data_IF_757235450110
#
_entry.id   IF_757235450110
#
_cell.length_a   1.000
_cell.length_b   1.000
_cell.length_c   1.000
_cell.angle_alpha   90.00
_cell.angle_beta   90.00
_cell.angle_gamma   90.00
#
_symmetry.space_group_name_H-M   'P 1'
#
loop_
_entity.id
_entity.type
_entity.pdbx_description
1 polymer ?
#
# COMPACT_ATOMS: atom_id res chain seq x y z
N UNK A 1 -0.55 4.11 -18.78
CA UNK A 1 -0.98 5.49 -19.64
C UNK A 1 -1.70 6.19 -18.55
N UNK A 2 -1.81 6.94 -18.36
CA UNK A 2 -2.61 7.94 -17.77
C UNK A 2 -3.44 8.99 -18.30
N UNK A 3 -2.56 10.02 -18.82
CA UNK A 3 -2.68 11.06 -19.49
C UNK A 3 -4.17 10.80 -20.20
N UNK A 4 -4.97 12.14 -20.80
CA UNK A 4 -6.14 12.19 -21.17
C UNK A 4 -5.95 12.95 -22.32
N UNK A 5 -4.96 13.54 -22.32
CA UNK A 5 -4.43 13.75 -24.04
C UNK A 5 -3.44 13.05 -24.37
N UNK A 6 -3.93 12.50 -25.55
CA UNK A 6 -3.17 11.48 -26.51
C UNK A 6 -1.97 12.07 -27.08
N UNK A 7 -1.95 12.95 -27.40
CA UNK A 7 -0.91 13.95 -28.17
C UNK A 7 0.44 14.57 -26.56
N UNK A 8 0.03 14.08 -25.97
CA UNK A 8 0.60 14.77 -24.47
C UNK A 8 1.33 14.04 -24.15
N UNK A 9 1.00 12.38 -24.17
CA UNK A 9 1.38 11.12 -24.02
C UNK A 9 3.03 10.66 -24.82
N UNK A 10 3.55 9.68 -23.96
CA UNK A 10 4.99 9.53 -24.79
C UNK A 10 3.84 8.09 -25.59
N UNK A 11 4.62 8.45 -26.76
CA UNK A 11 4.12 7.64 -27.82
C UNK A 11 2.96 7.72 -28.31
N UNK A 12 2.35 8.73 -28.22
CA UNK A 12 1.06 8.86 -28.51
C UNK A 12 -0.10 7.79 -27.72
N UNK A 13 0.22 7.49 -26.38
CA UNK A 13 -0.24 6.47 -26.01
C UNK A 13 -1.77 7.00 -25.45
N UNK A 14 -2.59 6.43 -25.64
CA UNK A 14 -4.46 6.33 -25.28
C UNK A 14 -4.00 6.18 -23.71
N UNK A 15 -5.16 7.01 -22.89
CA UNK A 15 -5.06 6.41 -21.96
C UNK A 15 -5.96 4.89 -21.39
N UNK A 16 -5.42 4.49 -20.67
CA UNK A 16 -5.34 3.27 -19.95
C UNK A 16 -4.84 2.38 -21.03
N UNK A 17 -4.02 2.88 -21.82
CA UNK A 17 -3.23 1.70 -22.41
C UNK A 17 -1.84 1.55 -22.28
N UNK A 18 -1.56 0.47 -22.57
CA UNK A 18 0.34 -0.08 -22.61
C UNK A 18 1.20 1.01 -22.15
N UNK A 19 1.98 1.37 -21.44
CA UNK A 19 3.03 2.78 -21.56
C UNK A 19 4.33 2.14 -22.76
N UNK A 20 4.58 3.39 -23.95
CA UNK A 20 5.63 3.32 -24.45
C UNK A 20 6.93 3.24 -24.29
N UNK A 21 7.17 3.60 -22.48
CA UNK A 21 8.75 3.09 -22.49
C UNK A 21 8.85 2.05 -22.13
N UNK A 22 10.31 1.87 -22.09
CA UNK A 22 10.98 0.67 -22.25
C UNK A 22 10.64 -0.06 -21.17
N UNK A 23 10.45 -1.03 -21.12
CA UNK A 23 10.39 -1.71 -19.14
C UNK A 23 11.38 -1.62 -18.29
N UNK A 24 11.19 -1.57 -16.75
CA UNK A 24 11.62 -1.38 -15.88
C UNK A 24 11.67 -2.28 -14.73
N UNK A 25 13.22 -2.62 -14.15
CA UNK A 25 13.52 -3.24 -13.32
C UNK A 25 13.13 -2.93 -11.99
N UNK A 26 13.36 -3.32 -10.77
CA UNK A 26 13.02 -2.88 -9.33
C UNK A 26 14.15 -1.32 -9.02
N UNK A 27 15.48 -1.79 -9.92
CA UNK A 27 16.19 -0.19 -9.76
C UNK A 27 15.77 0.96 -10.53
N UNK A 28 14.77 0.56 -11.38
CA UNK A 28 13.67 1.79 -12.30
C UNK A 28 15.03 1.82 -13.51
N UNK A 29 15.97 0.65 -14.11
CA UNK A 29 16.93 0.80 -15.36
C UNK A 29 15.96 -0.21 -16.09
N UNK A 30 16.55 -0.29 -17.35
CA UNK A 30 15.91 -1.06 -18.51
C UNK A 30 16.33 -2.49 -17.52
N UNK A 31 14.83 -3.60 -17.99
CA UNK A 31 14.84 -4.67 -18.05
C UNK A 31 16.26 -6.20 -18.26
N UNK A 32 16.64 -5.19 -19.94
CA UNK A 32 16.98 -5.67 -20.69
C UNK A 32 16.22 -7.11 -21.40
N UNK A 33 15.21 -7.03 -21.51
CA UNK A 33 13.90 -8.23 -21.61
C UNK A 33 13.91 -7.38 -23.77
N UNK A 34 13.98 -8.60 -23.96
CA UNK A 34 13.53 -8.05 -25.56
C UNK A 34 12.28 -8.86 -25.97
N UNK A 35 11.66 -8.89 -27.30
CA UNK A 35 11.22 -9.13 -28.15
C UNK A 35 11.32 -10.18 -28.76
N UNK A 36 10.62 -10.85 -29.11
CA UNK A 36 10.77 -11.85 -30.74
C UNK A 36 11.53 -11.27 -32.05
N UNK A 37 11.26 -9.94 -32.18
CA UNK A 37 12.49 -9.21 -33.28
C UNK A 37 14.03 -8.33 -32.28
N UNK A 38 13.68 -8.71 -31.06
CA UNK A 38 15.21 -8.48 -30.38
C UNK A 38 15.08 -6.70 -29.97
N UNK A 39 14.07 -6.15 -30.03
CA UNK A 39 13.61 -4.96 -29.87
C UNK A 39 13.47 -5.03 -27.92
N UNK A 40 13.38 -3.64 -27.55
CA UNK A 40 13.34 -3.52 -25.97
C UNK A 40 11.59 -4.05 -25.22
N UNK A 41 11.81 -4.66 -24.28
CA UNK A 41 9.77 -4.71 -24.37
C UNK A 41 9.90 -3.51 -23.68
N UNK A 42 8.15 -3.16 -23.86
CA UNK A 42 7.85 -1.54 -23.30
C UNK A 42 6.81 -2.00 -22.45
N UNK A 43 6.57 -0.87 -21.35
CA UNK A 43 5.58 -0.96 -20.42
C UNK A 43 5.02 -2.10 -19.29
N UNK A 44 5.87 -2.68 -18.88
CA UNK A 44 6.19 -3.30 -17.45
C UNK A 44 7.35 -2.67 -16.21
N UNK A 45 6.77 -2.60 -15.22
CA UNK A 45 7.89 -1.89 -14.09
C UNK A 45 7.53 -2.39 -13.21
N UNK A 46 8.70 -2.84 -12.04
CA UNK A 46 8.80 -3.11 -10.56
C UNK A 46 7.62 -2.68 -9.74
N UNK A 47 6.65 -3.55 -8.91
CA UNK A 47 5.76 -2.87 -8.26
C UNK A 47 6.38 -3.10 -6.79
N UNK A 48 6.36 -2.08 -5.61
CA UNK A 48 6.39 -2.54 -4.47
C UNK A 48 6.20 -3.71 -3.34
N UNK A 49 5.45 -4.52 -4.35
CA UNK A 49 4.45 -5.23 -3.22
C UNK A 49 3.64 -6.43 -3.86
N UNK A 50 2.46 -6.83 -3.22
CA UNK A 50 1.59 -8.18 -3.78
C UNK A 50 0.36 -7.46 -3.55
N UNK A 51 -1.21 -8.46 -3.90
CA UNK A 51 -2.43 -8.60 -3.92
C UNK A 51 -2.71 -10.07 -3.40
N UNK A 52 -3.43 -10.37 -2.29
CA UNK A 52 -3.87 -11.87 -2.19
C UNK A 52 -5.38 -11.51 -2.03
N UNK A 53 -6.53 -12.28 -2.79
CA UNK A 53 -7.38 -12.53 -2.75
C UNK A 53 -7.71 -13.21 -1.25
N UNK A 54 -8.59 -12.55 -0.46
CA UNK A 54 -8.14 -13.71 0.54
C UNK A 54 -9.42 -14.69 1.03
N UNK A 55 -10.50 -14.61 0.27
CA UNK A 55 -11.47 -16.14 -0.33
C UNK A 55 -10.76 -16.92 -0.51
N UNK A 56 -10.00 -16.87 -1.43
CA UNK A 56 -8.99 -18.33 -1.95
C UNK A 56 -7.56 -18.15 -1.57
N UNK A 57 -6.87 -17.10 -1.39
CA UNK A 57 -5.96 -17.34 -1.04
C UNK A 57 -5.07 -17.01 -2.53
N UNK A 58 -5.39 -16.73 -3.75
CA UNK A 58 -4.78 -16.44 -4.52
C UNK A 58 -4.12 -15.32 -4.28
N UNK A 59 -2.81 -15.42 -5.53
CA UNK A 59 -1.99 -13.98 -5.67
C UNK A 59 -2.50 -13.31 -6.90
N UNK A 60 -2.87 -12.20 -6.54
CA UNK A 60 -3.66 -11.30 -8.06
C UNK A 60 -2.74 -10.52 -8.81
N UNK A 61 -2.93 -10.10 -10.06
CA UNK A 61 -2.27 -9.22 -10.86
C UNK A 61 -2.37 -7.76 -10.22
N UNK A 62 -1.28 -7.18 -10.27
CA UNK A 62 -1.48 -5.58 -10.38
C UNK A 62 -0.79 -4.86 -11.91
N UNK A 63 -1.65 -3.89 -11.78
CA UNK A 63 -1.28 -2.55 -12.94
C UNK A 63 -1.06 -1.64 -12.03
N UNK A 64 0.06 -0.59 -12.29
CA UNK A 64 0.13 0.62 -12.05
C UNK A 64 -0.08 1.52 -13.04
N UNK A 65 -0.48 2.65 -13.04
CA UNK A 65 -0.34 3.66 -14.21
C UNK A 65 0.15 5.02 -13.61
N UNK A 66 1.13 5.75 -14.48
CA UNK A 66 1.55 7.06 -14.39
C UNK A 66 1.16 7.86 -15.40
N UNK A 67 1.07 9.63 -15.25
CA UNK A 67 0.84 10.38 -16.02
C UNK A 67 2.45 10.74 -16.84
N UNK A 68 2.41 10.36 -18.27
CA UNK A 68 3.76 10.47 -18.71
C UNK A 68 3.86 12.09 -18.93
N UNK A 69 3.17 12.46 -18.92
CA UNK A 69 3.15 14.39 -19.35
C UNK A 69 3.99 14.91 -18.11
N UNK A 70 3.09 14.37 -16.95
CA UNK A 70 3.81 14.94 -15.40
C UNK A 70 5.21 14.75 -14.93
N UNK A 71 6.16 15.16 -15.94
CA UNK A 71 7.38 14.73 -15.19
C UNK A 71 8.03 15.37 -13.72
N UNK A 72 7.66 16.57 -13.87
CA UNK A 72 7.36 16.90 -12.47
C UNK A 72 7.13 16.05 -11.12
N UNK A 73 6.13 15.26 -11.26
CA UNK A 73 5.36 14.03 -10.58
C UNK A 73 5.92 12.65 -10.77
N UNK A 74 6.92 12.50 -11.27
CA UNK A 74 7.72 11.08 -11.38
C UNK A 74 6.97 10.82 -12.49
N UNK A 75 5.91 11.00 -13.38
CA UNK A 75 4.91 10.45 -13.95
C UNK A 75 5.88 9.46 -15.44
N UNK A 76 7.16 9.57 -15.77
CA UNK A 76 8.11 9.35 -16.87
C UNK A 76 8.89 8.38 -17.05
N UNK A 77 8.89 7.77 -15.67
CA UNK A 77 10.14 7.25 -15.07
C UNK A 77 9.61 5.24 -15.00
N UNK A 78 8.55 4.84 -15.13
CA UNK A 78 8.25 3.54 -15.42
C UNK A 78 7.94 3.48 -13.75
N UNK A 79 8.24 3.90 -12.62
CA UNK A 79 8.15 3.80 -11.25
C UNK A 79 7.14 4.04 -10.63
N UNK A 80 6.83 3.18 -9.89
CA UNK A 80 5.53 3.11 -8.65
C UNK A 80 6.52 4.09 -7.59
N UNK A 81 5.89 5.76 -7.69
CA UNK A 81 6.36 6.85 -7.07
C UNK A 81 5.86 7.63 -6.58
N UNK A 82 4.20 7.74 -6.27
CA UNK A 82 3.63 9.22 -6.03
C UNK A 82 4.05 9.53 -5.36
N UNK A 83 3.56 11.41 -5.87
CA UNK A 83 3.83 12.62 -5.03
C UNK A 83 2.96 13.02 -4.37
N UNK A 84 3.31 13.73 -3.31
CA UNK A 84 1.99 14.62 -2.40
C UNK A 84 1.14 15.40 -2.82
N UNK A 85 1.05 15.67 -4.46
CA UNK A 85 0.58 16.97 -5.04
C UNK A 85 -0.51 16.43 -5.53
N UNK A 86 -1.85 16.99 -4.98
CA UNK A 86 -3.02 16.61 -5.69
C UNK A 86 -3.51 17.45 -6.95
N UNK A 87 -3.00 18.81 -6.63
CA UNK A 87 -3.47 20.19 -7.56
C UNK A 87 -2.41 20.78 -8.34
N UNK A 88 -2.14 21.71 -9.03
CA UNK A 88 -1.29 22.93 -9.30
C UNK A 88 -1.46 23.25 -8.43
N UNK A 89 -0.24 23.99 -7.38
CA UNK A 89 0.08 24.65 -6.43
C UNK A 89 -0.67 26.48 -6.84
N UNK A 90 -1.17 26.88 -5.66
CA UNK A 90 -2.23 28.03 -5.96
C UNK A 90 -3.15 28.08 -7.08
N UNK A 91 -3.63 27.22 -7.82
CA UNK A 91 -4.68 27.35 -9.28
C UNK A 91 -5.33 26.17 -9.37
N UNK A 92 -6.70 25.93 -8.63
CA UNK A 92 -7.81 25.02 -8.45
C UNK A 92 -8.54 25.17 -10.35
N UNK A 93 -8.80 23.51 -10.66
CA UNK A 93 -9.30 23.47 -11.93
C UNK A 93 -10.34 23.68 -12.13
N UNK A 94 -11.00 24.97 -12.75
CA UNK A 94 -12.58 25.41 -13.36
C UNK A 94 -12.62 24.23 -14.30
N UNK A 95 -13.86 23.99 -14.52
CA UNK A 95 -14.59 23.32 -15.82
C UNK A 95 -14.88 24.61 -16.57
N UNK A 96 -15.15 24.89 -17.88
CA UNK A 96 -15.50 25.51 -18.77
C UNK A 96 -16.41 24.74 -19.49
N UNK A 97 -17.48 25.19 -19.26
CA UNK A 97 -18.64 24.19 -19.85
C UNK A 97 -19.20 24.74 -21.29
N UNK A 98 -18.13 25.81 -21.83
CA UNK A 98 -18.43 26.68 -23.13
C UNK A 98 -17.43 25.82 -24.06
N UNK A 99 -16.38 25.45 -23.11
CA UNK A 99 -15.09 24.84 -24.17
C UNK A 99 -15.44 22.89 -24.37
N UNK A 100 -15.49 22.80 -22.98
CA UNK A 100 -15.71 21.43 -22.44
C UNK A 100 -13.93 21.06 -21.63
N UNK A 101 -13.57 22.25 -21.03
CA UNK A 101 -12.06 22.16 -21.23
C UNK A 101 -11.83 22.54 -19.51
N UNK A 102 -10.76 22.15 -18.76
CA UNK A 102 -10.45 23.01 -17.55
C UNK A 102 -9.47 23.49 -17.84
N UNK A 103 -9.69 25.03 -16.99
CA UNK A 103 -8.97 25.86 -16.93
C UNK A 103 -8.29 26.27 -15.49
N UNK A 104 -7.08 27.03 -15.36
CA UNK A 104 -6.62 27.74 -14.13
C UNK A 104 -5.80 26.89 -13.04
N UNK A 105 -5.34 25.28 -14.03
CA UNK A 105 -4.99 24.09 -13.02
C UNK A 105 -5.07 22.80 -13.65
N UNK A 106 -4.34 21.96 -13.18
CA UNK A 106 -4.70 20.87 -13.74
C UNK A 106 -4.74 19.76 -12.12
N UNK A 107 -5.26 18.54 -12.45
CA UNK A 107 -5.48 17.62 -11.09
C UNK A 107 -4.22 16.90 -11.60
N UNK A 108 -3.06 16.87 -10.33
CA UNK A 108 -2.00 15.90 -10.11
C UNK A 108 -1.70 14.38 -10.14
N UNK A 109 -2.77 14.52 -9.05
CA UNK A 109 -3.01 13.03 -7.65
C UNK A 109 -2.06 12.46 -7.73
N UNK A 110 -0.62 12.85 -7.56
CA UNK A 110 0.89 12.24 -7.38
C UNK A 110 1.13 11.48 -8.40
N UNK A 111 0.96 12.22 -9.79
CA UNK A 111 1.23 11.87 -11.23
C UNK A 111 0.33 11.03 -11.43
N UNK A 112 -0.59 10.93 -11.05
CA UNK A 112 -1.75 9.63 -11.31
C UNK A 112 -1.27 8.28 -11.43
N UNK A 113 -0.45 8.24 -9.96
CA UNK A 113 0.29 6.77 -9.91
C UNK A 113 -0.94 5.50 -9.35
N UNK A 114 -1.61 5.17 -9.67
CA UNK A 114 -2.87 4.59 -9.65
C UNK A 114 -2.53 3.16 -9.42
N UNK A 115 -3.03 2.28 -9.00
CA UNK A 115 -3.23 0.99 -8.66
C UNK A 115 -4.20 0.47 -8.91
N UNK A 116 -4.48 -0.57 -9.96
CA UNK A 116 -5.62 -1.35 -10.23
C UNK A 116 -5.08 -3.14 -9.69
N UNK A 117 -5.66 -3.88 -9.09
CA UNK A 117 -5.54 -5.29 -9.09
C UNK A 117 -6.80 -5.57 -9.60
N UNK A 118 -6.41 -6.49 -10.52
CA UNK A 118 -6.92 -7.72 -11.65
C UNK A 118 -7.21 -8.35 -10.87
N UNK A 119 -8.37 -9.29 -10.28
CA UNK A 119 -8.81 -10.62 -10.24
C UNK A 119 -8.94 -11.28 -11.50
N UNK A 120 -7.91 -12.56 -10.92
CA UNK A 120 -8.46 -13.84 -12.06
C UNK A 120 -8.23 -15.10 -11.23
N UNK A 121 -8.57 -16.38 -11.99
CA UNK A 121 -8.81 -17.44 -11.60
C UNK A 121 -7.91 -18.43 -11.71
N UNK A 122 -7.42 -19.12 -10.70
CA UNK A 122 -6.47 -20.33 -11.18
C UNK A 122 -6.67 -21.24 -12.22
N UNK A 123 -8.01 -21.65 -12.26
CA UNK A 123 -8.04 -22.64 -13.19
C UNK A 123 -7.77 -22.06 -15.04
N UNK A 124 -8.15 -20.86 -15.20
CA UNK A 124 -7.17 -20.29 -16.37
C UNK A 124 -6.22 -20.56 -17.01
N UNK A 125 -4.81 -21.12 -16.14
CA UNK A 125 -3.74 -21.59 -16.22
C UNK A 125 -4.10 -23.11 -16.80
N UNK A 126 -4.87 -24.01 -16.64
CA UNK A 126 -5.06 -25.02 -16.77
C UNK A 126 -5.82 -25.15 -18.24
N UNK A 127 -6.46 -23.89 -18.88
CA UNK A 127 -7.10 -24.01 -20.27
C UNK A 127 -6.11 -23.89 -21.28
N UNK A 128 -6.50 -24.46 -22.88
CA UNK A 128 -5.74 -25.01 -23.57
C UNK A 128 -5.38 -23.70 -24.38
N UNK A 129 -6.41 -22.35 -24.38
CA UNK A 129 -6.00 -21.05 -24.56
C UNK A 129 -4.55 -20.62 -23.87
N UNK A 130 -4.77 -20.61 -22.78
CA UNK A 130 -4.17 -20.24 -22.06
C UNK A 130 -2.49 -20.98 -22.57
N UNK A 131 -2.58 -22.10 -22.46
CA UNK A 131 -0.93 -22.66 -22.55
C UNK A 131 -0.82 -22.43 -23.84
N UNK A 132 -1.32 -22.72 -24.95
CA UNK A 132 -0.69 -22.21 -26.05
C UNK A 132 -0.83 -20.86 -26.72
N UNK A 133 -1.53 -19.51 -26.17
CA UNK A 133 -1.51 -18.51 -26.59
C UNK A 133 -1.95 -17.34 -25.86
N UNK A 134 -0.88 -16.63 -24.59
CA UNK A 134 -1.81 -16.03 -23.78
C UNK A 134 -2.81 -14.36 -24.24
N UNK A 135 -2.46 -14.45 -25.39
CA UNK A 135 -3.46 -13.44 -26.35
C UNK A 135 -4.92 -13.85 -26.61
N UNK A 136 -5.11 -15.17 -26.77
CA UNK A 136 -6.18 -16.11 -27.28
C UNK A 136 -7.21 -16.28 -25.96
N UNK A 137 -6.63 -15.97 -24.59
CA UNK A 137 -6.96 -16.44 -23.08
C UNK A 137 -8.44 -15.65 -23.22
N UNK A 138 -9.58 -15.89 -22.88
CA UNK A 138 -10.77 -14.70 -22.77
C UNK A 138 -10.75 -14.47 -21.53
N UNK A 139 -10.15 -15.27 -20.67
CA UNK A 139 -10.45 -15.19 -18.85
C UNK A 139 -9.19 -14.80 -17.97
N UNK A 140 -9.13 -13.70 -17.09
CA UNK A 140 -7.73 -13.54 -15.75
C UNK A 140 -7.56 -14.58 -15.40
N UNK A 141 -6.25 -14.98 -16.10
CA UNK A 141 -5.53 -15.94 -14.71
C UNK A 141 -4.89 -15.15 -13.03
N UNK A 142 -5.28 -15.85 -12.37
CA UNK A 142 -4.14 -15.59 -11.17
C UNK A 142 -3.00 -15.24 -11.46
N UNK A 143 -2.22 -14.69 -10.42
CA UNK A 143 -1.00 -14.02 -10.58
C UNK A 143 0.05 -15.02 -11.27
N UNK A 144 0.23 -14.08 -12.87
CA UNK A 144 1.00 -14.77 -13.86
C UNK A 144 2.29 -13.56 -14.12
N UNK A 145 2.86 -12.71 -13.27
CA UNK A 145 4.11 -12.03 -13.50
C UNK A 145 2.85 -11.12 -14.39
N UNK A 146 2.06 -10.92 -14.51
CA UNK A 146 1.28 -9.53 -15.23
C UNK A 146 1.23 -10.07 -16.98
N UNK A 147 1.29 -11.18 -17.54
CA UNK A 147 1.90 -12.03 -18.64
C UNK A 147 0.36 -11.75 -19.85
N UNK A 148 -0.80 -12.34 -19.01
CA UNK A 148 -1.98 -12.03 -19.56
C UNK A 148 -2.37 -10.38 -19.78
N UNK A 149 -1.96 -9.46 -19.05
CA UNK A 149 -2.50 -8.36 -18.70
C UNK A 149 -1.56 -7.76 -19.72
N UNK A 150 -0.19 -7.77 -19.88
CA UNK A 150 0.60 -7.06 -21.12
C UNK A 150 -0.12 -7.76 -22.56
N UNK A 151 -0.20 -9.12 -22.64
CA UNK A 151 -0.57 -9.65 -23.95
C UNK A 151 -1.97 -9.24 -24.51
N UNK A 152 -3.17 -8.57 -23.90
CA UNK A 152 -4.36 -8.12 -23.86
C UNK A 152 -4.04 -6.36 -24.47
N UNK A 153 -3.06 -6.10 -23.41
CA UNK A 153 -2.57 -4.29 -23.89
C UNK A 153 -1.88 -4.19 -25.08
N UNK A 154 -0.77 -4.91 -25.49
CA UNK A 154 0.27 -5.23 -26.71
C UNK A 154 -1.03 -5.10 -27.80
N UNK A 155 -0.56 -3.64 -28.43
CA UNK A 155 -1.02 -3.09 -29.65
C UNK A 155 -2.46 -3.35 -29.59
N UNK A 156 -3.44 -3.00 -28.42
CA UNK A 156 -4.53 -2.65 -28.06
C UNK A 156 -5.28 -1.91 -29.05
N UNK A 157 -5.57 -1.72 -30.65
CA UNK A 157 -5.91 -0.47 -30.94
C UNK A 157 -7.59 0.01 -31.04
N UNK A 158 -8.20 -1.39 -30.65
CA UNK A 158 -9.67 -1.48 -30.74
C UNK A 158 -10.03 -1.19 -29.65
N UNK A 159 -9.04 -1.20 -28.40
CA UNK A 159 -9.98 -0.92 -26.78
C UNK A 159 -10.43 -2.55 -26.65
N UNK A 160 -10.60 -3.93 -27.29
CA UNK A 160 -11.16 -5.19 -26.95
C UNK A 160 -10.44 -5.14 -25.62
N UNK A 161 -8.81 -4.88 -26.24
CA UNK A 161 -7.92 -5.67 -24.67
C UNK A 161 -8.07 -5.09 -23.62
N UNK A 162 -8.24 -3.56 -23.45
CA UNK A 162 -9.05 -2.86 -22.41
C UNK A 162 -9.37 -3.17 -21.77
N UNK A 163 -10.93 -3.52 -22.23
CA UNK A 163 -12.46 -3.96 -22.25
C UNK A 163 -12.07 -5.18 -21.36
N UNK A 164 -10.99 -6.06 -21.64
CA UNK A 164 -11.04 -7.19 -21.21
C UNK A 164 -10.34 -7.27 -19.66
N UNK A 165 -8.97 -6.52 -19.56
CA UNK A 165 -8.68 -6.39 -18.57
C UNK A 165 -9.15 -5.57 -17.30
N UNK A 166 -9.70 -4.18 -17.44
CA UNK A 166 -10.19 -3.40 -16.62
C UNK A 166 -11.90 -4.15 -16.22
N UNK A 167 -12.35 -4.81 -16.64
CA UNK A 167 -13.78 -5.74 -16.45
C UNK A 167 -13.25 -6.51 -15.35
N UNK A 168 -12.26 -6.93 -14.95
CA UNK A 168 -11.93 -8.01 -14.33
C UNK A 168 -11.10 -7.14 -12.61
N UNK A 169 -10.66 -5.76 -12.44
CA UNK A 169 -10.10 -4.83 -11.94
C UNK A 169 -11.52 -4.80 -10.70
N UNK A 170 -10.72 -5.15 -9.85
CA UNK A 170 -11.83 -5.31 -8.35
C UNK A 170 -11.73 -4.06 -7.44
N UNK A 171 -10.24 -3.80 -7.55
CA UNK A 171 -10.26 -2.46 -6.95
C UNK A 171 -9.19 -1.42 -7.64
N UNK A 172 -9.12 -0.14 -7.13
CA UNK A 172 -8.27 0.83 -7.70
C UNK A 172 -7.87 1.93 -6.61
N UNK A 173 -6.93 2.06 -6.36
CA UNK A 173 -6.35 2.70 -5.16
C UNK A 173 -5.40 4.07 -6.16
N UNK A 174 -5.79 5.09 -5.56
CA UNK A 174 -4.96 6.92 -6.06
C UNK A 174 -4.24 6.98 -4.59
N UNK A 175 -3.16 6.32 -5.00
CA UNK A 175 -2.02 6.48 -3.46
C UNK A 175 -1.54 8.31 -3.55
N UNK A 176 -1.18 8.73 -2.51
CA UNK A 176 -0.63 10.06 -2.61
C UNK A 176 0.22 9.58 -1.41
N UNK A 177 1.38 10.50 -1.69
CA UNK A 177 2.84 10.64 -0.49
C UNK A 177 2.03 11.39 0.55
N UNK A 178 1.99 11.47 2.03
CA UNK A 178 2.52 12.01 2.18
C UNK A 178 2.89 13.57 2.53
N UNK A 179 2.78 14.53 2.62
CA UNK A 179 3.35 15.88 2.54
C UNK A 179 4.67 16.01 3.52
N UNK A 180 5.89 16.54 2.99
CA UNK A 180 6.56 16.60 3.17
C UNK A 180 7.85 15.43 3.67
N UNK A 181 7.16 14.16 3.50
CA UNK A 181 7.80 13.20 3.77
C UNK A 181 8.41 12.18 1.86
N UNK A 182 9.55 11.80 2.39
CA UNK A 182 10.11 10.51 1.10
C UNK A 182 9.34 9.52 1.57
N UNK A 183 9.27 8.52 0.18
CA UNK A 183 8.62 7.19 0.04
C UNK A 183 10.09 6.45 0.50
N UNK A 184 9.51 5.33 1.59
CA UNK A 184 10.36 4.50 2.04
C UNK A 184 9.95 3.53 2.01
N UNK A 185 10.66 2.87 1.17
CA UNK A 185 10.11 0.79 0.94
C UNK A 185 10.36 -0.33 1.68
N UNK A 186 11.36 0.25 2.50
CA UNK A 186 12.17 -0.51 3.50
C UNK A 186 10.94 -0.81 4.17
N UNK A 187 9.94 -0.23 4.61
CA UNK A 187 9.13 -0.76 5.81
C UNK A 187 7.61 -1.76 4.80
N UNK A 188 7.66 -2.76 5.82
CA UNK A 188 6.22 -3.66 5.51
C UNK A 188 4.90 -2.85 5.97
N UNK A 189 4.41 -2.36 4.83
CA UNK A 189 2.73 -2.16 4.97
C UNK A 189 1.80 -3.44 4.88
N UNK A 190 0.48 -3.13 5.60
CA UNK A 190 -0.42 -4.32 5.20
C UNK A 190 -1.82 -3.25 5.04
N UNK A 191 -2.56 -3.68 4.28
CA UNK A 191 -3.67 -3.25 3.87
C UNK A 191 -4.71 -4.42 3.76
N UNK A 192 -5.60 -4.13 4.64
CA UNK A 192 -7.02 -5.33 4.47
C UNK A 192 -8.09 -4.36 4.26
N UNK A 193 -8.71 -4.54 3.01
CA UNK A 193 -10.05 -4.09 2.62
C UNK A 193 -10.94 -5.47 3.02
N UNK A 194 -11.85 -5.54 3.53
CA UNK A 194 -13.10 -6.38 3.89
C UNK A 194 -14.28 -5.49 3.37
N UNK A 195 -14.81 -5.80 2.62
CA UNK A 195 -16.41 -5.27 2.50
C UNK A 195 -17.03 -6.51 1.82
N UNK A 196 -17.88 -7.02 3.00
CA UNK A 196 -18.89 -7.86 3.08
C UNK A 196 -20.03 -7.43 2.84
N UNK A 197 -20.29 -6.21 1.74
CA UNK A 197 -21.61 -6.32 1.29
C UNK A 197 -21.38 -5.64 -0.48
N UNK A 198 -22.09 -6.41 -1.24
CA UNK A 198 -21.95 -6.21 -2.75
C UNK A 198 -22.49 -4.88 -3.43
N UNK A 199 -21.16 -4.54 -3.78
CA UNK A 199 -21.95 -3.24 -4.73
C UNK A 199 -22.53 -3.16 -5.49
N UNK A 200 -23.45 -2.36 -3.91
CA UNK A 200 -25.16 -1.83 -4.46
C UNK A 200 -25.12 -0.14 -4.23
N UNK A 201 -25.43 0.55 -5.40
CA UNK A 201 -25.73 1.90 -5.14
C UNK A 201 -26.60 1.89 -3.75
N UNK A 202 -26.33 2.40 -2.47
CA UNK A 202 -27.22 3.24 -1.55
C UNK A 202 -27.28 4.33 -1.51
N UNK A 203 -28.69 4.74 -1.95
CA UNK A 203 -28.98 6.09 -0.77
C UNK A 203 -28.73 6.12 0.47
N UNK A 204 -27.93 7.46 0.77
CA UNK A 204 -27.73 7.31 1.73
C UNK A 204 -28.94 7.74 2.80
N UNK A 205 -29.86 8.28 2.38
CA UNK A 205 -31.03 9.54 3.14
C UNK A 205 -31.96 8.20 3.71
N UNK A 206 -32.78 9.02 4.67
CA UNK A 206 -34.01 8.61 5.22
C UNK A 206 -35.27 8.28 4.37
N UNK A 207 -36.08 7.67 4.83
CA UNK A 207 -37.66 7.33 3.85
C UNK A 207 -38.41 8.68 3.74
N UNK A 208 -38.35 9.97 4.21
CA UNK A 208 -38.87 10.98 4.36
C UNK A 208 -38.12 12.41 3.05
N UNK A 209 -37.09 11.58 2.45
CA UNK A 209 -36.02 12.07 1.80
C UNK A 209 -36.79 11.48 0.16
N UNK A 210 -37.37 10.74 0.13
CA UNK A 210 -38.09 9.83 -1.23
C UNK A 210 -39.12 10.66 -1.26
N UNK A 211 -39.63 11.43 -2.65
CA UNK A 211 -40.34 12.13 -3.08
C UNK A 211 -40.69 11.08 -4.24
N UNK A 212 -42.51 10.55 -4.32
CA UNK A 212 -42.91 10.31 -4.90
C UNK A 212 -43.71 11.63 -6.38
N UNK A 213 -44.60 11.20 -7.31
CA UNK A 213 -44.80 12.42 -8.51
C UNK A 213 -45.98 13.25 -7.84
N UNK A 214 -46.45 12.68 -6.86
CA UNK A 214 -47.69 13.62 -6.04
C UNK A 214 -47.31 14.15 -4.61
N UNK A 215 -46.04 14.28 -4.28
CA UNK A 215 -45.37 14.70 -3.56
C UNK A 215 -44.85 15.86 -3.58
N UNK A 216 -44.98 17.51 -2.84
CA UNK A 216 -44.38 18.51 -3.21
C UNK A 216 -43.47 18.74 -2.79
N UNK A 217 -41.91 18.89 -3.48
CA UNK A 217 -40.62 19.64 -3.58
C UNK A 217 -40.38 20.80 -3.33
N UNK A 218 -39.13 21.00 -2.53
CA UNK A 218 -38.55 21.99 -1.78
C UNK A 218 -38.10 22.69 -2.94
N UNK A 219 -38.60 24.34 -3.19
CA UNK A 219 -38.14 24.55 -4.13
C UNK A 219 -36.40 25.45 -3.68
N UNK A 220 -35.13 25.50 -4.69
CA UNK A 220 -33.72 25.99 -4.13
C UNK A 220 -33.19 24.05 -3.74
N UNK A 221 -34.03 23.03 -3.86
CA UNK A 221 -33.50 21.53 -3.31
C UNK A 221 -33.02 20.82 -4.64
N UNK A 222 -31.91 20.13 -4.79
CA UNK A 222 -31.32 19.22 -5.47
C UNK A 222 -32.25 17.89 -5.27
N UNK A 223 -32.60 17.21 -6.25
CA UNK A 223 -33.09 16.19 -6.44
C UNK A 223 -32.48 14.89 -7.10
N UNK A 224 -31.97 13.56 -7.14
CA UNK A 224 -31.67 13.09 -8.16
C UNK A 224 -32.62 11.59 -8.35
N UNK A 225 -32.99 11.35 -9.38
CA UNK A 225 -33.93 10.52 -10.17
C UNK A 225 -33.21 8.93 -9.81
N UNK A 226 -34.13 8.35 -8.33
CA UNK A 226 -33.42 7.20 -8.01
C UNK A 226 -33.50 6.35 -8.57
N UNK A 227 -32.68 5.16 -8.10
CA UNK A 227 -31.93 4.24 -8.82
C UNK A 227 -32.93 2.99 -8.77
N UNK A 228 -32.94 1.46 -9.41
CA UNK A 228 -33.88 -0.01 -9.58
C UNK A 228 -33.19 -0.23 -8.14
N UNK A 229 -34.60 -0.42 -7.02
CA UNK A 229 -34.38 -1.44 -6.08
C UNK A 229 -34.16 -2.52 -5.92
N UNK A 230 -35.22 -3.17 -7.15
CA UNK A 230 -35.46 -4.68 -7.65
C UNK A 230 -36.47 -4.39 -8.55
N UNK A 231 -36.68 -5.22 -9.57
CA UNK A 231 -37.31 -6.02 -10.91
C UNK A 231 -38.94 -5.94 -10.55
N UNK A 232 -39.32 -6.10 -9.54
CA UNK A 232 -41.04 -5.49 -9.56
C UNK A 232 -41.45 -4.15 -8.28
N UNK A 233 -40.62 -3.31 -8.40
CA UNK A 233 -40.50 -1.99 -6.84
C UNK A 233 -40.56 -0.61 -8.01
N UNK A 234 -40.51 0.44 -7.06
CA UNK A 234 -40.50 1.84 -7.50
C UNK A 234 -38.81 2.31 -7.85
N UNK A 235 -39.08 3.30 -8.10
CA UNK A 235 -37.39 3.72 -8.57
C UNK A 235 -37.08 3.19 -10.03
N UNK A 236 -36.01 3.59 -10.80
CA UNK A 236 -35.18 3.42 -12.35
C UNK A 236 -36.46 3.51 -13.10
N UNK A 237 -36.87 4.39 -13.01
CA UNK A 237 -37.54 5.60 -14.41
C UNK A 237 -37.49 6.49 -14.37
N UNK A 238 -37.19 7.08 -15.46
CA UNK A 238 -37.25 8.77 -15.88
C UNK A 238 -37.89 9.61 -15.57
N UNK A 239 -37.85 10.50 -14.63
CA UNK A 239 -38.59 12.10 -14.34
C UNK A 239 -38.65 13.05 -14.64
N UNK A 240 -39.87 13.42 -15.17
CA UNK A 240 -39.90 14.23 -15.98
C UNK A 240 -40.28 15.84 -15.13
N UNK A 241 -39.40 16.89 -15.20
CA UNK A 241 -39.55 17.84 -14.45
C UNK A 241 -39.37 19.56 -15.58
N UNK A 242 -40.08 20.26 -15.06
CA UNK A 242 -40.28 21.30 -15.98
C UNK A 242 -40.22 21.26 -17.54
N UNK A 243 -40.78 20.14 -17.89
CA UNK A 243 -40.61 19.36 -19.59
C UNK A 243 -38.90 18.98 -19.89
N UNK A 244 -38.50 18.52 -19.11
CA UNK A 244 -36.85 18.04 -19.09
C UNK A 244 -37.04 16.71 -18.71
N UNK A 245 -37.06 15.87 -19.77
CA UNK A 245 -36.65 14.35 -19.11
C UNK A 245 -35.34 14.32 -18.39
N UNK A 246 -35.42 13.61 -16.84
CA UNK A 246 -34.03 13.19 -16.14
C UNK A 246 -34.06 11.39 -15.99
N UNK A 247 -33.26 11.10 -16.93
CA UNK A 247 -32.59 9.60 -16.56
C UNK A 247 -32.11 9.31 -15.29
N UNK A 248 -31.88 8.22 -15.06
CA UNK A 248 -31.53 7.73 -13.59
C UNK A 248 -29.93 7.35 -13.44
N UNK A 249 -30.15 8.67 -12.22
CA UNK A 249 -29.08 8.79 -11.55
C UNK A 249 -28.90 10.66 -11.67
N UNK A 250 -29.34 11.21 -12.88
CA UNK A 250 -29.08 12.80 -12.99
C UNK A 250 -29.80 13.30 -11.91
N UNK A 251 -29.95 14.28 -12.15
CA UNK A 251 -30.04 15.53 -10.84
C UNK A 251 -30.88 16.75 -11.29
N UNK A 252 -31.66 16.67 -10.63
CA UNK A 252 -31.90 18.65 -11.07
C UNK A 252 -32.54 19.82 -9.94
N UNK A 253 -32.60 20.32 -9.84
CA UNK A 253 -32.95 21.60 -8.70
C UNK A 253 -34.55 22.00 -9.44
N UNK A 254 -34.96 22.00 -8.25
CA UNK A 254 -36.73 22.24 -8.05
C UNK A 254 -36.70 23.78 -8.08
N UNK A 255 -36.89 24.87 -9.26
CA UNK A 255 -37.31 25.84 -9.08
C UNK A 255 -38.40 26.49 -9.59
N UNK A 256 -39.11 26.22 -9.89
CA UNK A 256 -40.64 26.76 -10.38
C UNK A 256 -41.90 25.85 -9.50
N UNK A 257 -41.51 24.46 -10.45
CA UNK A 257 -42.60 23.23 -10.08
C UNK A 257 -42.85 22.61 -8.71
N UNK A 258 -43.60 22.36 -8.23
CA UNK A 258 -43.39 21.56 -7.12
C UNK A 258 -43.74 20.60 -7.14
N UNK A 259 -43.69 19.88 -8.48
CA UNK A 259 -44.15 18.25 -8.43
C UNK A 259 -43.11 18.05 -9.47
N UNK A 260 -42.95 16.79 -9.49
CA UNK A 260 -42.36 16.15 -11.36
C UNK A 260 -43.48 15.16 -11.75
N UNK A 261 -42.90 14.91 -12.92
CA UNK A 261 -43.97 14.14 -14.09
C UNK A 261 -43.64 12.67 -14.12
N UNK A 262 -44.09 11.73 -14.97
CA UNK A 262 -43.76 10.33 -15.47
C UNK A 262 -44.40 9.37 -15.16
N UNK A 263 -43.66 8.22 -14.85
CA UNK A 263 -44.06 7.24 -14.50
C UNK A 263 -44.41 6.65 -12.78
N UNK A 264 -45.86 6.05 -12.26
CA UNK A 264 -46.50 6.26 -11.21
C UNK A 264 -45.01 5.98 -9.98
N UNK A 265 -44.22 4.88 -10.99
CA UNK A 265 -43.21 4.51 -10.37
C UNK A 265 -42.07 5.09 -10.12
N UNK A 266 -41.81 6.27 -10.68
CA UNK A 266 -40.62 7.08 -10.35
C UNK A 266 -40.77 7.66 -9.07
N UNK A 267 -39.31 8.34 -8.98
CA UNK A 267 -38.99 8.65 -7.49
C UNK A 267 -37.65 9.43 -7.53
N UNK A 268 -37.70 10.58 -6.87
CA UNK A 268 -36.97 11.84 -6.82
C UNK A 268 -36.57 11.35 -5.05
N UNK A 269 -34.88 11.44 -5.24
CA UNK A 269 -34.33 11.56 -3.91
C UNK A 269 -33.68 13.08 -3.67
N UNK A 270 -34.24 13.82 -2.57
CA UNK A 270 -33.86 15.08 -2.04
C UNK A 270 -31.99 14.29 -1.64
N UNK A 271 -31.09 14.76 -2.13
CA UNK A 271 -29.95 14.98 -1.67
C UNK A 271 -29.04 15.18 -3.08
N UNK A 272 -27.69 15.24 -2.43
CA UNK A 272 -26.61 15.54 -3.50
C UNK A 272 -26.26 14.28 -3.73
N UNK A 273 -26.14 13.73 -4.82
CA UNK A 273 -25.03 12.22 -5.14
C UNK A 273 -23.94 12.66 -5.22
N UNK A 274 -23.33 11.96 -3.93
CA UNK A 274 -21.87 11.86 -3.69
C UNK A 274 -21.65 10.56 -4.75
N UNK A 275 -20.54 10.87 -5.75
CA UNK A 275 -20.02 9.37 -6.03
C UNK A 275 -21.67 8.60 -6.62
N UNK A 276 -22.20 9.22 -7.38
CA UNK A 276 -23.48 8.43 -8.19
C UNK A 276 -24.17 7.02 -6.73
N UNK A 277 -24.22 7.83 -5.71
CA UNK A 277 -24.44 6.79 -4.24
C UNK A 277 -23.50 5.90 -4.87
N UNK A 278 -22.45 5.39 -5.24
CA UNK A 278 -21.44 4.10 -4.90
C UNK A 278 -20.69 4.62 -4.01
N UNK A 279 -20.77 3.41 -2.84
CA UNK A 279 -20.13 3.64 -1.48
C UNK A 279 -18.19 4.54 -1.63
N UNK A 280 -18.71 5.04 -0.56
CA UNK A 280 -17.06 5.64 -0.77
C UNK A 280 -16.86 5.24 0.60
N UNK A 281 -15.57 5.06 0.82
CA UNK A 281 -14.69 4.69 2.14
C UNK A 281 -13.29 5.73 2.22
N UNK A 282 -13.38 6.54 3.34
CA UNK A 282 -11.92 6.79 2.90
C UNK A 282 -11.15 6.59 4.62
N UNK A 283 -10.48 6.22 4.25
CA UNK A 283 -9.04 5.61 5.26
C UNK A 283 -7.74 6.29 5.54
N UNK A 284 -7.15 6.76 6.31
CA UNK A 284 -6.26 7.40 6.71
C UNK A 284 -5.66 6.16 7.57
N UNK A 285 -3.67 6.68 7.09
CA UNK A 285 -2.83 5.90 8.27
C UNK A 285 -1.84 6.49 9.09
N UNK A 286 -2.26 8.24 9.24
CA UNK A 286 -2.06 8.90 10.22
C UNK A 286 -1.72 8.76 11.99
N UNK A 287 -2.73 7.78 11.95
CA UNK A 287 -2.68 7.29 13.50
C UNK A 287 -1.55 5.90 13.44
N UNK A 288 -1.26 5.44 12.93
CA UNK A 288 -0.63 4.42 12.35
C UNK A 288 1.33 4.18 12.45
N UNK A 289 1.71 5.54 12.09
CA UNK A 289 2.48 5.75 11.82
C UNK A 289 4.01 5.38 12.83
N UNK A 290 4.80 4.93 12.37
CA UNK A 290 6.02 4.80 13.04
C UNK A 290 6.65 5.72 13.89
N UNK A 291 6.95 6.36 14.83
CA UNK A 291 7.14 7.18 15.79
C UNK A 291 8.51 6.96 16.47
N UNK A 292 9.47 7.88 16.34
CA UNK A 292 10.85 8.07 16.79
C UNK A 292 10.45 7.87 18.55
N UNK A 293 11.35 7.65 19.54
CA UNK A 293 11.43 7.49 20.92
C UNK A 293 9.70 7.36 21.18
N UNK A 294 9.04 6.35 21.46
CA UNK A 294 7.99 5.56 21.65
C UNK A 294 8.91 4.73 22.74
N UNK A 295 8.02 5.51 24.09
CA UNK A 295 8.85 4.96 25.25
C UNK A 295 8.11 3.29 25.57
N UNK A 296 7.10 3.10 25.33
CA UNK A 296 6.07 1.68 25.53
C UNK A 296 7.02 0.75 24.58
N UNK A 297 6.78 1.19 23.28
CA UNK A 297 7.85 0.29 22.23
C UNK A 297 8.95 0.07 22.80
N UNK A 298 10.21 0.59 23.51
CA UNK A 298 11.60 0.86 23.90
C UNK A 298 11.23 -0.15 24.97
N UNK A 299 9.78 -0.07 25.78
CA UNK A 299 10.16 -1.18 27.03
C UNK A 299 10.16 -2.08 27.29
N UNK A 300 8.79 -2.92 25.81
CA UNK A 300 9.14 -4.03 24.41
C UNK A 300 10.13 -4.58 24.42
N UNK A 301 11.16 -3.58 23.71
CA UNK A 301 12.03 -4.05 23.00
C UNK A 301 13.40 -4.33 23.87
N UNK A 302 13.37 -3.92 25.43
CA UNK A 302 13.96 -4.66 26.38
C UNK A 302 13.85 -6.04 26.36
N UNK A 303 12.87 -6.71 25.98
CA UNK A 303 13.03 -8.40 26.36
C UNK A 303 13.39 -8.89 25.20
N UNK A 304 13.80 -8.37 24.29
CA UNK A 304 14.97 -9.05 22.86
C UNK A 304 16.81 -8.70 23.24
N UNK A 305 16.41 -8.19 24.53
CA UNK A 305 17.91 -8.09 25.00
C UNK A 305 18.53 -9.44 25.35
N UNK A 306 19.78 -9.62 24.98
CA UNK A 306 20.17 -11.23 24.96
C UNK A 306 21.81 -11.29 25.37
N UNK A 307 22.51 -12.20 25.60
CA UNK A 307 23.75 -12.55 25.63
C UNK A 307 23.88 -13.48 24.97
N UNK A 308 25.29 -13.49 23.76
CA UNK A 308 25.56 -14.71 22.89
C UNK A 308 26.69 -15.39 23.14
N UNK A 309 27.33 -16.26 22.91
CA UNK A 309 26.46 -17.40 23.22
C UNK A 309 25.76 -17.53 24.66
N UNK A 310 24.80 -18.17 24.62
CA UNK A 310 23.72 -18.40 25.56
C UNK A 310 23.08 -20.24 25.87
N UNK A 311 23.74 -20.83 26.82
CA UNK A 311 25.28 -20.40 27.52
C UNK A 311 26.04 -20.27 26.26
N UNK A 312 27.34 -20.15 27.01
CA UNK A 312 28.74 -20.08 26.65
C UNK A 312 29.38 -21.60 26.75
N UNK A 313 29.81 -22.28 25.63
CA UNK A 313 31.11 -23.57 25.82
C UNK A 313 32.07 -22.95 25.57
N UNK A 314 32.85 -22.48 26.25
CA UNK A 314 34.82 -22.36 25.54
C UNK A 314 34.71 -21.81 24.69
N UNK A 315 33.93 -21.44 23.73
CA UNK A 315 34.26 -21.19 22.61
C UNK A 315 33.20 -19.86 22.46
N UNK A 316 32.95 -19.04 21.64
CA UNK A 316 32.45 -17.91 20.36
C UNK A 316 33.06 -17.60 19.35
N UNK A 317 31.96 -17.50 18.45
CA UNK A 317 32.27 -16.96 16.94
C UNK A 317 32.97 -16.23 16.25
N UNK A 318 33.06 -14.97 17.57
CA UNK A 318 33.77 -13.91 17.93
C UNK A 318 34.92 -13.79 18.17
N UNK A 319 35.42 -15.02 18.67
CA UNK A 319 37.25 -14.98 19.35
C UNK A 319 37.65 -14.80 18.33
N UNK A 320 38.94 -14.40 18.39
CA UNK A 320 39.62 -14.19 17.54
C UNK A 320 41.09 -15.14 17.29
N UNK A 321 41.28 -15.38 18.63
CA UNK A 321 42.64 -16.26 19.08
C UNK A 321 42.66 -17.22 20.12
N UNK A 322 43.16 -17.78 20.55
CA UNK A 322 43.18 -18.88 21.36
C UNK A 322 43.21 -18.02 23.00
N UNK A 323 43.39 -16.91 23.15
CA UNK A 323 43.31 -15.81 24.35
C UNK A 323 42.22 -14.82 24.91
N UNK A 324 41.30 -14.92 23.49
CA UNK A 324 40.53 -13.93 23.83
C UNK A 324 39.18 -14.92 23.98
N UNK A 325 38.58 -14.60 25.11
CA UNK A 325 37.45 -15.44 25.48
C UNK A 325 36.42 -14.10 25.49
N UNK A 326 35.60 -14.05 24.61
CA UNK A 326 34.28 -13.05 24.35
C UNK A 326 32.75 -13.21 24.10
N UNK A 327 31.97 -12.65 25.26
CA UNK A 327 30.77 -13.12 24.63
C UNK A 327 30.13 -11.44 24.40
N UNK A 328 29.03 -11.36 23.67
CA UNK A 328 28.57 -9.87 23.41
C UNK A 328 27.18 -10.08 23.90
N UNK A 329 26.80 -9.13 24.28
CA UNK A 329 24.86 -8.56 25.02
C UNK A 329 24.90 -7.81 24.10
N UNK A 330 23.52 -8.30 23.65
CA UNK A 330 22.82 -7.61 21.89
C UNK A 330 21.61 -7.14 22.47
N UNK A 331 21.21 -6.53 21.34
CA UNK A 331 19.97 -5.47 20.73
C UNK A 331 19.95 -4.05 22.15
N UNK A 332 21.24 -3.77 22.59
CA UNK A 332 21.17 -2.79 23.57
C UNK A 332 20.85 -1.43 23.15
N UNK A 333 20.26 -0.60 24.22
CA UNK A 333 19.71 0.85 23.37
C UNK A 333 21.13 1.51 23.49
N UNK A 334 21.11 2.62 23.15
CA UNK A 334 22.00 3.73 22.51
C UNK A 334 23.22 4.46 24.07
N UNK A 335 21.89 4.06 25.45
CA UNK A 335 23.28 4.02 26.42
C UNK A 335 21.80 3.26 27.36
N UNK A 336 23.14 2.10 28.36
CA UNK A 336 23.10 1.05 28.88
C UNK A 336 23.79 0.96 30.30
N UNK A 337 23.65 0.32 31.02
CA UNK A 337 24.62 0.11 32.28
C UNK A 337 24.22 -1.11 32.36
N UNK A 338 25.47 -2.27 32.06
CA UNK A 338 24.98 -3.53 32.74
C UNK A 338 25.78 -3.75 33.71
N UNK A 339 25.45 -4.64 34.77
CA UNK A 339 26.10 -5.09 35.97
C UNK A 339 25.95 -6.60 35.67
N UNK A 340 27.09 -7.29 36.41
CA UNK A 340 27.08 -8.49 35.66
C UNK A 340 27.44 -9.20 37.38
N UNK A 341 26.97 -10.13 38.34
CA UNK A 341 26.55 -10.53 39.85
C UNK A 341 26.76 -11.59 39.50
N UNK A 342 27.18 -12.47 40.25
CA UNK A 342 27.34 -14.20 40.48
C UNK A 342 26.11 -14.25 41.44
N UNK A 343 25.48 -15.80 41.42
CA UNK A 343 24.28 -16.11 41.76
C UNK A 343 24.19 -15.65 43.49
N UNK A 344 25.48 -15.75 44.58
CA UNK A 344 25.67 -15.18 45.58
C UNK A 344 25.34 -13.90 45.59
N UNK A 345 25.08 -12.94 45.12
CA UNK A 345 24.76 -11.62 44.66
C UNK A 345 26.47 -10.35 44.26
N UNK A 346 27.33 -11.28 44.57
CA UNK A 346 28.63 -10.46 44.46
C UNK A 346 29.13 -10.03 43.05
N UNK A 347 29.22 -8.15 42.49
CA UNK A 347 29.76 -8.20 41.52
C UNK A 347 30.76 -8.52 41.13
N UNK A 348 30.59 -8.74 39.79
CA UNK A 348 31.89 -9.27 39.34
C UNK A 348 32.50 -8.19 37.85
N UNK A 349 31.54 -7.42 37.58
CA UNK A 349 31.58 -6.42 36.12
C UNK A 349 30.75 -5.56 36.39
N UNK A 350 31.02 -4.23 36.08
CA UNK A 350 30.19 -3.56 35.44
C UNK A 350 30.60 -2.88 34.15
N UNK A 351 29.88 -2.52 33.15
CA UNK A 351 29.81 -2.32 31.90
C UNK A 351 29.12 -1.15 31.23
N UNK A 352 29.56 0.19 31.07
CA UNK A 352 29.07 1.34 30.52
C UNK A 352 29.00 1.76 28.82
N UNK A 353 27.83 1.65 28.66
CA UNK A 353 27.31 1.44 26.98
C UNK A 353 27.01 3.08 26.68
N UNK A 354 27.33 3.62 26.05
CA UNK A 354 27.28 5.03 25.52
C UNK A 354 27.61 5.19 23.62
N UNK A 355 27.44 4.35 23.07
CA UNK A 355 27.53 4.49 21.50
C UNK A 355 26.20 4.03 20.72
N UNK A 356 26.65 4.27 19.31
CA UNK A 356 25.37 3.52 18.14
C UNK A 356 25.31 2.54 17.86
N UNK A 357 26.00 1.74 18.74
CA UNK A 357 25.99 0.29 18.31
C UNK A 357 25.16 -0.61 19.21
N UNK A 358 24.12 -1.53 18.65
CA UNK A 358 22.99 -2.53 19.63
C UNK A 358 23.84 -3.02 20.56
N UNK A 359 25.04 -3.13 20.33
CA UNK A 359 25.93 -4.71 21.36
C UNK A 359 27.04 -3.91 22.35
N UNK A 360 27.67 -4.41 22.96
CA UNK A 360 29.09 -4.24 23.55
C UNK A 360 29.40 -5.80 23.87
N UNK A 361 30.90 -5.79 24.15
CA UNK A 361 31.46 -6.91 24.44
C UNK A 361 31.83 -6.88 25.49
N UNK A 362 32.00 -8.39 26.60
CA UNK A 362 31.86 -8.57 27.93
C UNK A 362 33.12 -9.52 27.24
N UNK A 363 34.65 -9.57 28.23
CA UNK A 363 35.92 -10.23 27.87
C UNK A 363 35.96 -11.45 29.19
N UNK A 364 35.01 -12.00 30.09
CA UNK A 364 34.31 -12.60 30.84
C UNK A 364 35.95 -12.76 32.03
N UNK A 365 35.70 -11.21 32.18
CA UNK A 365 36.98 -10.87 33.13
C UNK A 365 35.97 -9.71 34.63
N UNK A 366 36.59 -9.87 35.69
CA UNK A 366 36.16 -8.97 36.46
C UNK A 366 36.51 -7.67 36.64
N UNK A 367 36.18 -7.03 37.47
CA UNK A 367 36.18 -5.30 37.38
C UNK A 367 38.08 -5.13 37.65
N UNK A 368 38.76 -6.24 38.20
CA UNK A 368 40.48 -5.90 37.85
C UNK A 368 40.83 -6.89 37.28
N UNK A 369 40.29 -7.46 36.01
CA UNK A 369 40.91 -7.79 34.87
C UNK A 369 41.19 -9.08 34.93
N UNK A 370 40.50 -10.11 36.09
CA UNK A 370 40.84 -11.58 36.52
C UNK A 370 39.66 -12.42 35.87
N UNK A 371 39.99 -13.35 35.09
CA UNK A 371 39.14 -14.39 34.68
C UNK A 371 38.08 -14.68 35.46
N UNK A 372 37.13 -14.63 35.58
CA UNK A 372 35.98 -15.57 36.22
C UNK A 372 35.83 -17.06 36.21
N UNK A 373 34.92 -17.70 36.99
CA UNK A 373 35.05 -19.05 36.63
C UNK A 373 33.94 -19.10 36.34
N UNK A 374 33.92 -20.99 35.27
CA UNK A 374 32.61 -20.97 35.16
C UNK A 374 31.67 -21.73 36.24
N UNK A 375 29.90 -21.05 35.84
CA UNK A 375 29.30 -20.67 36.61
C UNK A 375 27.70 -20.10 36.09
N UNK A 376 26.85 -19.82 36.87
CA UNK A 376 25.91 -19.32 36.47
C UNK A 376 25.91 -17.87 36.96
N UNK A 377 25.62 -17.05 36.10
CA UNK A 377 26.06 -15.34 36.50
C UNK A 377 24.40 -14.44 36.12
N UNK A 378 24.60 -13.32 36.89
CA UNK A 378 23.10 -12.85 36.58
C UNK A 378 23.73 -11.30 35.99
N UNK A 379 22.88 -10.96 34.73
CA UNK A 379 23.33 -9.37 34.39
C UNK A 379 21.79 -8.88 34.30
N UNK A 380 22.28 -7.75 34.85
CA UNK A 380 21.12 -7.04 35.38
C UNK A 380 21.65 -5.39 34.42
N UNK A 381 20.45 -5.20 33.47
CA UNK A 381 20.94 -3.94 32.01
C UNK A 381 19.85 -3.34 32.58
N UNK A 382 20.63 -2.03 33.04
CA UNK A 382 19.38 -0.78 33.43
C UNK A 382 19.76 0.43 32.08
N UNK A 383 18.57 0.37 31.27
CA UNK A 383 18.63 1.39 30.28
C UNK A 383 17.48 2.99 30.62
N UNK A 384 18.45 3.76 30.52
CA UNK A 384 17.83 4.77 31.51
C UNK A 384 16.94 5.55 30.85
N UNK A 385 15.74 5.51 31.43
CA UNK A 385 14.43 6.37 30.92
C UNK A 385 13.35 4.98 30.52
N UNK A 386 13.91 3.79 30.24
CA UNK A 386 13.15 3.16 29.37
C UNK A 386 12.82 1.78 30.23
N UNK A 387 13.75 1.33 31.19
CA UNK A 387 13.39 0.63 31.93
C UNK A 387 14.94 -0.79 32.59
N UNK A 388 14.73 -1.96 33.05
CA UNK A 388 15.57 -2.79 33.37
C UNK A 388 15.16 -4.09 33.03
N UNK A 389 15.94 -5.27 32.40
CA UNK A 389 16.38 -5.96 31.94
C UNK A 389 17.33 -6.93 32.97
N UNK A 390 16.70 -8.06 33.64
CA UNK A 390 17.32 -9.09 34.25
C UNK A 390 17.65 -10.29 32.89
N UNK A 391 18.95 -11.40 33.12
CA UNK A 391 19.22 -11.98 32.01
C UNK A 391 20.17 -13.15 33.01
N UNK A 392 19.49 -14.54 32.79
CA UNK A 392 20.41 -15.41 33.80
C UNK A 392 21.48 -15.95 32.66
N UNK A 393 22.77 -16.31 32.90
CA UNK A 393 23.48 -16.87 31.78
C UNK A 393 24.56 -18.15 32.34
N UNK A 394 24.47 -18.74 31.89
CA UNK A 394 25.71 -19.80 32.43
C UNK A 394 26.80 -19.57 31.22
N UNK A 395 28.44 -19.55 31.89
CA UNK A 395 29.36 -19.49 31.33
C UNK A 395 30.08 -20.88 31.35
N UNK A 396 31.13 -21.51 30.76
CA UNK A 396 31.46 -22.92 31.06
C UNK A 396 33.06 -22.54 30.54
N UNK A 397 33.99 -22.27 30.92
CA UNK A 397 35.42 -21.84 30.62
C UNK A 397 36.06 -22.73 30.63
N UNK A 398 37.17 -22.88 29.34
CA UNK A 398 38.21 -23.86 29.03
C UNK A 398 38.96 -23.94 30.24
N UNK A 399 39.42 -25.16 30.93
CA UNK A 399 40.89 -24.97 31.88
C UNK A 399 41.59 -24.41 30.69
N UNK A 400 42.83 -23.27 31.77
CA UNK A 400 43.81 -22.94 31.16
C UNK A 400 44.75 -24.10 30.86
N UNK A 401 45.10 -24.16 29.06
CA UNK A 401 46.02 -25.48 28.41
C UNK A 401 47.71 -24.32 28.95
N UNK A 402 48.60 -24.50 30.11
CA UNK A 402 49.82 -23.98 30.42
C UNK A 402 51.01 -24.86 29.80
N UNK A 403 50.64 -26.71 28.86
CA UNK A 403 51.09 -26.91 27.91
C UNK A 403 52.15 -26.26 26.88
N UNK A 404 52.27 -25.32 26.22
CA UNK A 404 52.83 -24.71 25.24
C UNK A 404 53.32 -23.22 25.79
N UNK A 405 54.50 -23.21 26.08
CA UNK A 405 55.66 -22.11 26.04
C UNK A 405 56.54 -21.70 24.78
#
# INVERSE_FOLDING_TARGET
EAQDDEALSIGNQKKMGLRQSVSVGKDGLPDGMLDANGDSIKGMGWFPGYALDIETGERLNIIFSEDSWQTSENGNDMEWNPTSTLLTPGNFPQYDSQNNEFLGGNYLLGGKHFIYIVKGESWVKGTEDYMTDTVSSDFSPNYDEGAWNYSKLLNDNTGTGKWAVFKNVTWVGAPLLAPGRAMNLDNKATVKLRVTKPYKAYETVTEDKFFDRNMDLTLGTTYVVAYENSASTWGGKTVTYDGVDYEVGESFVATATLNFSGSAKARAIEATALNSFNPTYSFNTNNIVAVTGDNDVAKDALDIINIVPNPYYGYSSYEVNQLDNRVKITNLPRKATIKIFTVSGTEVRTLNKDNGMTSIDWDLKNNFGIPISSGLYILHINAPGVGEKIIKWYGALRPIDLDTF
#
